data_IF_586383891336
#
_entry.id   IF_586383891336
#
_cell.length_a   1.000
_cell.length_b   1.000
_cell.length_c   1.000
_cell.angle_alpha   90.00
_cell.angle_beta   90.00
_cell.angle_gamma   90.00
#
_symmetry.space_group_name_H-M   'P 1'
#
loop_
_entity.id
_entity.type
_entity.pdbx_description
1 polymer ?
#
# COMPACT_ATOMS: atom_id res chain seq x y z
N UNK A 1 2.69 10.96 -24.80
CA UNK A 1 1.87 12.82 -24.68
C UNK A 1 0.75 13.18 -24.86
N UNK A 2 0.61 12.64 -26.05
CA UNK A 2 -1.18 12.88 -26.31
C UNK A 2 -2.39 13.21 -25.37
N UNK A 3 -2.13 11.81 -24.91
CA UNK A 3 -3.31 11.67 -23.72
C UNK A 3 -3.61 13.06 -22.83
N UNK A 4 -2.23 13.80 -22.21
CA UNK A 4 -1.89 14.76 -21.25
C UNK A 4 -2.17 16.36 -22.27
N UNK A 5 -2.65 16.24 -23.43
CA UNK A 5 -3.02 17.55 -23.88
C UNK A 5 -4.23 18.16 -24.21
N UNK A 6 -5.12 18.23 -23.15
CA UNK A 6 -6.74 17.84 -22.55
C UNK A 6 -7.00 19.23 -23.87
N UNK A 7 -6.73 20.03 -23.67
CA UNK A 7 -7.10 21.46 -24.55
C UNK A 7 -7.10 20.76 -25.64
N UNK A 8 -6.43 20.13 -26.65
CA UNK A 8 -6.34 19.89 -27.97
C UNK A 8 -7.00 18.35 -28.17
N UNK A 9 -6.97 17.44 -27.45
CA UNK A 9 -7.51 16.12 -27.28
C UNK A 9 -8.17 15.68 -25.81
N UNK A 10 -9.39 16.60 -25.89
CA UNK A 10 -10.02 16.06 -24.92
C UNK A 10 -10.82 14.42 -24.40
N UNK A 11 -11.20 14.46 -25.76
CA UNK A 11 -11.63 12.73 -25.89
C UNK A 11 -10.92 11.94 -25.22
N UNK A 12 -9.37 11.53 -25.65
CA UNK A 12 -8.98 10.45 -24.90
C UNK A 12 -8.85 10.48 -23.07
N UNK A 13 -9.39 11.98 -22.58
CA UNK A 13 -9.39 11.72 -21.18
C UNK A 13 -10.73 11.44 -21.39
N UNK A 14 -11.84 11.90 -21.77
CA UNK A 14 -13.13 11.77 -21.51
C UNK A 14 -13.39 10.37 -21.80
N UNK A 15 -13.00 9.61 -22.72
CA UNK A 15 -12.73 8.19 -22.73
C UNK A 15 -12.44 7.55 -21.74
N UNK A 16 -11.19 7.95 -21.49
CA UNK A 16 -10.61 7.24 -20.17
C UNK A 16 -11.63 7.28 -18.92
N UNK A 17 -12.31 8.64 -18.23
CA UNK A 17 -13.34 8.79 -17.58
C UNK A 17 -14.46 7.57 -17.70
N UNK A 18 -14.98 8.02 -18.72
CA UNK A 18 -16.31 6.99 -19.39
C UNK A 18 -15.75 5.68 -19.01
N UNK A 19 -14.82 5.12 -19.69
CA UNK A 19 -14.33 3.88 -19.34
C UNK A 19 -14.42 3.53 -17.94
N UNK A 20 -13.72 4.58 -17.16
CA UNK A 20 -13.12 3.90 -15.84
C UNK A 20 -14.50 4.01 -14.72
N UNK A 21 -15.79 4.51 -15.32
CA UNK A 21 -16.81 4.80 -14.56
C UNK A 21 -17.13 3.14 -15.07
N UNK A 22 -17.42 3.01 -16.21
CA UNK A 22 -18.32 1.70 -16.29
C UNK A 22 -17.56 0.30 -15.21
N UNK A 23 -16.29 0.16 -15.23
CA UNK A 23 -16.06 -0.41 -14.19
C UNK A 23 -15.95 0.16 -12.22
N UNK A 24 -16.67 1.32 -11.84
CA UNK A 24 -17.15 1.80 -11.06
C UNK A 24 -18.53 1.49 -10.83
N UNK A 25 -19.53 1.86 -11.75
CA UNK A 25 -20.77 0.93 -12.08
C UNK A 25 -21.13 -0.23 -11.37
N UNK A 26 -19.99 -1.22 -12.16
CA UNK A 26 -20.24 -2.64 -11.94
C UNK A 26 -19.96 -2.95 -10.87
N UNK A 27 -18.68 -2.30 -9.87
CA UNK A 27 -18.19 -2.40 -8.51
C UNK A 27 -19.13 -1.90 -7.66
N UNK A 28 -19.70 -1.15 -7.78
CA UNK A 28 -20.13 -0.11 -6.42
C UNK A 28 -20.75 -0.52 -5.33
N UNK A 29 -21.57 -1.62 -5.96
CA UNK A 29 -21.89 -2.55 -4.66
C UNK A 29 -21.32 -3.64 -3.86
N UNK A 30 -20.46 -4.07 -4.79
CA UNK A 30 -19.39 -5.07 -4.20
C UNK A 30 -18.77 -5.00 -2.81
N UNK A 31 -19.03 -5.45 -1.64
CA UNK A 31 -18.44 -5.13 -0.47
C UNK A 31 -17.00 -5.32 -0.40
N UNK A 32 -16.53 -6.27 -1.36
CA UNK A 32 -15.11 -6.78 -1.64
C UNK A 32 -14.58 -5.63 -2.25
N UNK A 33 -14.73 -5.23 -2.86
CA UNK A 33 -13.93 -3.79 -3.55
C UNK A 33 -13.93 -3.08 -2.71
N UNK A 34 -12.94 -2.59 -2.48
CA UNK A 34 -12.47 -1.58 -1.32
C UNK A 34 -12.32 -0.24 -1.70
N UNK A 35 -11.70 0.10 -3.59
CA UNK A 35 -11.42 1.34 -4.10
C UNK A 35 -11.28 0.96 -4.96
N UNK A 36 -10.63 2.13 -5.74
CA UNK A 36 -10.23 1.94 -7.17
C UNK A 36 -8.57 3.03 -7.50
N UNK A 37 -8.13 2.04 -7.86
CA UNK A 37 -6.16 3.03 -8.53
C UNK A 37 -6.78 3.57 -9.50
N UNK A 38 -6.91 5.20 -9.60
CA UNK A 38 -7.23 6.01 -10.82
C UNK A 38 -6.24 5.89 -12.08
N UNK A 39 -5.11 5.37 -11.85
CA UNK A 39 -4.04 5.05 -12.91
C UNK A 39 -2.66 4.84 -12.28
N UNK A 40 -2.18 3.78 -12.91
CA UNK A 40 -1.14 3.04 -12.81
C UNK A 40 0.39 3.79 -13.36
N UNK A 41 1.47 4.24 -12.41
CA UNK A 41 2.71 5.00 -12.83
C UNK A 41 2.57 6.05 -14.14
N UNK A 42 1.49 6.97 -13.87
CA UNK A 42 1.72 8.16 -14.53
C UNK A 42 3.05 8.48 -14.83
N UNK A 43 2.68 8.96 -16.14
CA UNK A 43 3.70 9.26 -16.86
C UNK A 43 3.70 10.59 -18.06
N UNK A 44 4.28 11.36 -17.84
CA UNK A 44 4.30 12.56 -18.82
C UNK A 44 4.73 12.42 -20.29
N UNK A 45 5.67 11.12 -20.43
CA UNK A 45 6.42 11.10 -21.99
C UNK A 45 7.59 11.30 -21.77
N UNK A 46 7.41 12.88 -21.92
CA UNK A 46 9.05 13.41 -21.75
C UNK A 46 9.34 13.75 -20.78
N UNK A 47 11.03 13.05 -20.81
CA UNK A 47 11.48 12.85 -19.08
C UNK A 47 11.95 13.72 -18.73
N UNK A 48 12.34 15.13 -19.53
CA UNK A 48 12.79 16.54 -18.60
C UNK A 48 11.51 17.06 -18.36
N UNK A 49 10.46 16.94 -18.85
CA UNK A 49 8.90 17.87 -18.54
C UNK A 49 8.21 16.94 -17.41
N UNK A 50 8.96 15.79 -17.15
CA UNK A 50 8.34 14.24 -16.42
C UNK A 50 9.33 15.18 -14.30
N UNK A 51 10.58 15.14 -15.38
CA UNK A 51 11.39 15.32 -13.80
C UNK A 51 11.75 16.68 -13.42
N UNK A 52 11.45 17.70 -14.00
CA UNK A 52 10.95 19.35 -13.47
C UNK A 52 9.64 19.96 -12.88
N UNK A 53 8.86 18.53 -13.05
CA UNK A 53 7.68 18.91 -11.83
C UNK A 53 6.33 19.01 -12.80
N UNK A 54 7.04 20.13 -13.49
CA UNK A 54 5.92 20.29 -14.33
C UNK A 54 4.55 19.49 -14.65
N UNK A 55 4.78 18.26 -15.35
CA UNK A 55 3.39 17.27 -15.61
C UNK A 55 2.72 16.86 -14.46
N UNK A 56 3.17 16.79 -13.26
CA UNK A 56 2.43 16.79 -11.94
C UNK A 56 1.41 17.99 -11.70
N UNK A 57 2.40 18.98 -11.64
CA UNK A 57 1.68 20.42 -11.06
C UNK A 57 0.66 20.97 -11.74
N UNK A 58 0.41 20.53 -13.34
CA UNK A 58 -0.30 21.19 -14.55
C UNK A 58 -1.09 19.45 -14.79
N UNK A 59 -0.42 19.08 -15.48
CA UNK A 59 -1.27 17.84 -16.11
C UNK A 59 -2.15 16.44 -15.15
N UNK A 60 -1.05 15.93 -14.03
CA UNK A 60 -1.42 15.21 -13.52
C UNK A 60 -2.82 15.84 -12.49
N UNK A 61 -2.43 16.78 -11.61
CA UNK A 61 -3.03 17.46 -11.23
C UNK A 61 -4.63 17.71 -11.77
N UNK A 62 -4.72 18.24 -12.78
CA UNK A 62 -5.62 18.83 -13.52
C UNK A 62 -6.34 17.27 -14.14
N UNK A 63 -6.41 16.07 -14.11
CA UNK A 63 -6.44 14.99 -14.53
C UNK A 63 -7.22 14.12 -13.56
N UNK A 64 -6.85 14.21 -12.47
CA UNK A 64 -7.46 13.99 -11.10
C UNK A 64 -8.73 15.12 -10.76
N UNK A 65 -8.25 16.58 -10.80
CA UNK A 65 -9.53 16.82 -10.88
C UNK A 65 -10.82 16.91 -11.87
N UNK A 66 -10.34 16.01 -12.84
CA UNK A 66 -11.59 15.73 -13.54
C UNK A 66 -12.24 14.59 -13.50
N UNK A 67 -11.49 13.25 -13.35
CA UNK A 67 -11.94 12.15 -12.86
C UNK A 67 -12.47 11.81 -11.74
N UNK A 68 -12.08 12.23 -10.70
CA UNK A 68 -12.26 12.22 -8.75
C UNK A 68 -13.21 12.58 -8.91
N UNK A 69 -14.39 13.60 -9.23
CA UNK A 69 -15.70 14.07 -9.38
C UNK A 69 -16.34 13.66 -10.26
N UNK A 70 -16.06 13.03 -11.42
CA UNK A 70 -17.19 11.96 -11.79
C UNK A 70 -17.20 11.04 -11.42
N UNK A 71 -16.20 10.10 -10.55
CA UNK A 71 -16.51 9.06 -10.19
C UNK A 71 -17.55 9.38 -8.75
N UNK A 72 -16.94 10.80 -8.38
CA UNK A 72 -18.09 10.79 -7.04
C UNK A 72 -19.58 11.08 -7.39
N UNK A 73 -19.96 11.30 -8.61
CA UNK A 73 -21.10 11.04 -8.77
C UNK A 73 -21.75 10.49 -8.97
N UNK A 74 -21.18 9.29 -9.35
CA UNK A 74 -21.51 7.39 -8.86
C UNK A 74 -20.82 6.76 -7.86
N UNK A 75 -20.20 7.21 -7.44
CA UNK A 75 -19.68 6.43 -6.06
C UNK A 75 -18.97 6.79 -4.91
N UNK A 76 -20.07 7.21 -3.96
CA UNK A 76 -19.30 8.22 -2.71
C UNK A 76 -18.75 7.60 -2.01
N UNK A 77 -18.63 6.58 -1.55
CA UNK A 77 -18.34 5.32 -0.28
C UNK A 77 -16.95 4.53 -0.56
N UNK A 78 -16.34 4.24 -1.72
CA UNK A 78 -15.29 3.75 -1.55
C UNK A 78 -14.04 4.64 -2.07
N UNK A 79 -12.84 3.91 -1.40
CA UNK A 79 -11.90 4.96 -1.38
C UNK A 79 -11.00 4.88 -2.98
N UNK A 80 -10.62 5.82 -3.40
CA UNK A 80 -9.83 6.32 -4.72
C UNK A 80 -8.19 6.63 -4.11
N UNK A 81 -7.56 5.36 -4.81
CA UNK A 81 -6.07 5.67 -4.58
C UNK A 81 -6.04 6.57 -5.45
N UNK A 82 -4.71 6.96 -5.78
CA UNK A 82 -4.21 8.04 -6.57
C UNK A 82 -2.38 8.06 -6.31
N UNK A 83 -2.04 8.18 -7.21
CA UNK A 83 -0.37 7.55 -7.76
C UNK A 83 0.20 9.27 -7.64
N UNK A 84 1.42 9.53 -7.32
CA UNK A 84 2.19 10.38 -7.99
C UNK A 84 2.47 10.06 -9.60
N UNK A 85 3.97 10.95 -9.81
CA UNK A 85 4.36 10.46 -11.30
C UNK A 85 5.15 8.93 -10.63
N UNK A 86 5.42 8.31 -11.68
CA UNK A 86 6.48 7.35 -11.07
C UNK A 86 8.22 7.13 -11.11
N UNK A 87 8.24 7.83 -12.42
CA UNK A 87 9.53 7.77 -12.96
C UNK A 87 10.24 9.10 -11.72
N UNK A 88 11.23 8.80 -11.16
CA UNK A 88 12.11 9.36 -10.22
C UNK A 88 11.53 9.26 -9.14
N UNK A 89 10.18 9.34 -9.03
CA UNK A 89 9.87 9.31 -7.47
C UNK A 89 9.64 7.61 -6.88
N UNK A 90 10.10 6.94 -7.68
CA UNK A 90 10.20 5.01 -7.32
C UNK A 90 11.42 5.06 -6.94
N UNK A 91 12.44 5.56 -7.60
CA UNK A 91 13.45 5.89 -7.19
C UNK A 91 13.97 6.36 -5.74
N UNK A 92 13.30 7.53 -5.08
CA UNK A 92 13.68 7.77 -4.45
C UNK A 92 13.33 9.29 -4.25
N UNK A 93 13.23 10.12 -5.34
CA UNK A 93 12.96 11.81 -5.65
C UNK A 93 11.45 12.29 -5.12
N UNK A 94 11.44 13.51 -4.33
CA UNK A 94 10.27 14.32 -4.30
C UNK A 94 9.47 14.28 -5.65
N UNK A 95 7.82 13.91 -5.21
CA UNK A 95 6.91 14.63 -5.95
C UNK A 95 6.73 15.39 -5.78
N UNK A 96 6.28 16.29 -7.02
CA UNK A 96 5.67 17.31 -7.62
C UNK A 96 4.12 17.58 -7.50
N UNK A 97 3.65 16.67 -6.88
CA UNK A 97 1.98 16.66 -7.41
C UNK A 97 1.38 17.19 -5.67
N UNK A 98 0.46 17.93 -6.01
CA UNK A 98 0.20 18.64 -4.86
C UNK A 98 -0.84 18.46 -4.20
N UNK A 99 -1.87 18.93 -3.56
CA UNK A 99 -2.75 17.87 -2.50
C UNK A 99 -3.93 17.84 -3.39
N UNK A 100 -4.10 16.39 -3.61
CA UNK A 100 -5.02 15.87 -4.22
C UNK A 100 -6.40 16.10 -3.43
N UNK A 101 -7.39 16.66 -3.66
CA UNK A 101 -8.55 16.75 -3.13
C UNK A 101 -9.77 16.17 -3.59
N UNK A 102 -10.60 15.66 -2.73
CA UNK A 102 -12.08 14.73 -2.99
C UNK A 102 -12.75 15.66 -3.32
N UNK A 103 -13.66 15.49 -4.33
CA UNK A 103 -15.34 15.92 -4.56
C UNK A 103 -16.26 16.06 -3.29
N UNK A 104 -16.03 15.17 -2.09
CA UNK A 104 -16.94 14.80 -1.21
C UNK A 104 -16.44 15.21 -0.04
N UNK A 105 -16.75 15.59 1.00
CA UNK A 105 -16.44 15.92 2.39
C UNK A 105 -15.99 14.67 2.77
N UNK A 106 -15.22 14.35 4.08
CA UNK A 106 -14.72 12.97 4.89
C UNK A 106 -13.64 12.25 3.56
N UNK A 107 -13.19 13.37 2.93
CA UNK A 107 -12.35 12.56 2.00
C UNK A 107 -11.97 11.01 2.11
N UNK A 108 -12.22 10.06 1.04
CA UNK A 108 -11.87 8.84 1.06
C UNK A 108 -10.91 8.44 -0.33
N UNK A 109 -9.90 9.44 0.27
CA UNK A 109 -8.34 9.24 -0.98
C UNK A 109 -7.27 8.49 -0.40
N UNK A 110 -6.45 8.02 -0.40
CA UNK A 110 -5.32 6.80 -0.55
C UNK A 110 -4.14 6.95 -1.37
N UNK A 111 -3.38 7.58 -0.73
CA UNK A 111 -1.92 8.17 -1.45
C UNK A 111 -1.16 6.64 -1.48
N UNK A 112 -0.93 6.40 -3.21
CA UNK A 112 -0.57 4.64 -3.46
C UNK A 112 1.08 5.06 -4.20
N UNK A 113 1.89 5.73 -3.85
CA UNK A 113 2.95 5.50 -4.37
C UNK A 113 3.89 4.38 -4.37
N UNK A 114 4.63 3.71 -5.57
CA UNK A 114 5.16 2.78 -5.79
C UNK A 114 6.92 2.90 -4.81
N UNK A 115 7.82 1.42 -4.59
CA UNK A 115 9.33 1.82 -4.24
C UNK A 115 9.76 0.66 -5.27
N UNK A 116 10.94 1.26 -5.69
CA UNK A 116 11.80 0.21 -6.76
C UNK A 116 12.95 1.24 -6.54
N UNK A 117 13.95 0.90 -5.73
CA UNK A 117 15.74 1.61 -6.10
C UNK A 117 16.15 1.43 -7.17
N UNK A 118 16.48 2.92 -7.16
CA UNK A 118 17.43 2.84 -8.69
C UNK A 118 17.95 1.99 -9.51
N UNK A 119 17.30 1.41 -10.02
CA UNK A 119 18.09 0.21 -11.35
C UNK A 119 18.50 -0.99 -10.70
N UNK A 120 17.89 -1.21 -9.32
CA UNK A 120 17.71 -2.45 -8.57
C UNK A 120 17.21 -3.86 -9.17
N UNK A 121 16.28 -3.12 -9.55
CA UNK A 121 14.80 -4.15 -10.29
C UNK A 121 15.85 -4.20 -11.77
N UNK A 122 16.67 -3.63 -12.41
CA UNK A 122 16.97 -3.87 -13.99
C UNK A 122 18.36 -4.53 -13.51
N UNK A 123 19.09 -4.87 -13.13
CA UNK A 123 20.07 -5.52 -13.02
C UNK A 123 21.50 -5.20 -11.67
N UNK A 124 20.99 -3.97 -10.81
CA UNK A 124 21.83 -3.21 -10.08
C UNK A 124 21.65 -4.12 -8.32
N UNK A 125 22.56 -4.20 -8.02
CA UNK A 125 22.11 -5.34 -6.37
C UNK A 125 21.87 -4.25 -5.84
N UNK A 126 21.22 -4.48 -4.62
CA UNK A 126 21.28 -3.58 -3.23
C UNK A 126 21.68 -4.03 -2.50
N UNK A 127 22.73 -2.84 -2.66
CA UNK A 127 23.72 -2.26 -1.44
C UNK A 127 23.77 -1.25 -0.90
N UNK A 128 24.75 -1.03 -0.34
CA UNK A 128 24.93 0.46 0.74
C UNK A 128 23.98 2.29 -0.07
N UNK A 129 24.27 2.21 -1.42
CA UNK A 129 23.74 3.39 -1.94
C UNK A 129 22.42 3.02 -2.20
N UNK A 130 22.23 1.98 -2.58
CA UNK A 130 20.80 1.41 -2.51
C UNK A 130 20.17 1.84 -1.49
N UNK A 131 20.58 1.11 -0.20
CA UNK A 131 20.46 1.17 1.23
C UNK A 131 19.77 2.83 1.41
N UNK A 132 20.87 3.51 1.37
CA UNK A 132 20.50 5.34 1.42
C UNK A 132 19.29 6.23 0.47
N UNK A 133 19.02 5.47 -0.77
CA UNK A 133 18.00 5.93 -1.77
C UNK A 133 16.36 5.69 -1.58
N UNK A 134 16.64 4.22 -0.65
CA UNK A 134 15.83 3.47 -0.26
C UNK A 134 15.35 4.32 1.18
N UNK A 135 16.06 4.96 1.55
CA UNK A 135 15.95 5.92 3.18
C UNK A 135 15.32 7.19 2.55
N UNK A 136 15.67 7.63 1.56
CA UNK A 136 15.20 9.38 0.99
C UNK A 136 14.01 9.22 0.24
N UNK A 137 14.11 7.58 0.04
CA UNK A 137 12.49 7.59 -0.73
C UNK A 137 11.11 7.57 0.59
N UNK A 138 11.30 6.76 1.60
CA UNK A 138 10.61 6.65 2.89
C UNK A 138 10.55 8.14 3.57
N UNK A 139 11.77 9.26 3.67
CA UNK A 139 11.81 9.96 3.99
C UNK A 139 10.46 10.97 2.94
N UNK A 140 10.76 11.19 1.57
CA UNK A 140 9.78 11.98 0.62
C UNK A 140 8.03 11.42 1.19
N UNK A 141 7.72 10.35 0.64
CA UNK A 141 6.65 9.30 0.93
C UNK A 141 6.01 10.52 2.34
N UNK A 142 6.86 9.97 3.26
CA UNK A 142 6.43 10.59 4.47
C UNK A 142 5.48 11.93 4.48
N UNK A 143 6.68 12.72 3.68
CA UNK A 143 6.60 14.29 3.84
C UNK A 143 5.15 14.42 2.80
N UNK A 144 4.78 13.85 1.86
CA UNK A 144 3.74 13.47 0.96
C UNK A 144 2.91 13.43 1.87
N UNK A 145 2.62 12.25 2.38
CA UNK A 145 1.35 11.33 2.76
C UNK A 145 0.63 12.40 3.80
N UNK A 146 1.51 13.09 4.75
CA UNK A 146 1.54 14.08 6.12
C UNK A 146 0.62 15.16 4.78
N UNK A 147 1.15 15.97 3.45
CA UNK A 147 0.53 17.03 2.98
C UNK A 147 -0.47 16.64 2.07
N UNK A 148 -0.71 15.36 1.78
CA UNK A 148 -1.65 14.91 0.95
C UNK A 148 -2.61 14.84 1.87
N UNK A 149 -2.24 14.51 3.51
CA UNK A 149 -3.79 14.40 4.31
C UNK A 149 -4.01 12.97 4.09
N UNK A 150 -4.03 12.06 4.02
CA UNK A 150 -4.79 10.52 3.52
C UNK A 150 -3.45 9.71 4.37
N UNK A 151 -4.45 8.13 4.38
CA UNK A 151 -3.60 6.63 4.47
C UNK A 151 -2.47 6.55 3.29
N UNK A 152 -2.31 6.08 3.10
CA UNK A 152 -0.68 5.52 2.51
C UNK A 152 -0.74 4.23 2.43
N UNK A 153 -1.01 3.57 0.90
CA UNK A 153 -1.16 1.78 0.92
C UNK A 153 0.19 2.05 -0.52
N UNK A 154 1.44 1.39 -0.17
CA UNK A 154 2.48 1.24 -1.05
C UNK A 154 2.01 0.46 -2.10
N UNK A 155 1.68 0.25 -3.44
CA UNK A 155 0.93 0.12 -4.65
C UNK A 155 1.91 -1.15 -4.89
N UNK A 156 3.16 -0.81 -4.97
CA UNK A 156 3.71 -1.74 -5.90
C UNK A 156 5.74 -1.74 -5.20
N UNK A 157 6.16 -2.74 -5.14
CA UNK A 157 7.50 -2.68 -4.52
C UNK A 157 7.97 -4.45 -5.07
N UNK A 158 8.88 -4.89 -5.39
CA UNK A 158 8.98 -6.20 -5.79
C UNK A 158 10.60 -6.13 -5.95
N UNK A 159 11.64 -7.20 -5.78
CA UNK A 159 12.54 -7.40 -6.74
C UNK A 159 13.18 -8.97 -7.02
N UNK A 160 13.51 -9.51 -8.00
CA UNK A 160 13.54 -10.84 -8.26
C UNK A 160 14.64 -11.53 -7.35
N UNK A 161 14.64 -12.98 -7.20
CA UNK A 161 15.38 -13.58 -5.95
C UNK A 161 16.79 -13.95 -6.14
N UNK A 162 16.87 -13.39 -7.65
CA UNK A 162 18.25 -13.08 -8.77
C UNK A 162 18.91 -12.05 -7.97
N UNK A 163 18.31 -10.75 -7.59
CA UNK A 163 19.18 -9.47 -8.02
C UNK A 163 19.98 -9.85 -6.40
N UNK A 164 21.13 -9.93 -5.98
CA UNK A 164 21.84 -9.60 -4.52
C UNK A 164 21.68 -8.57 -4.48
N UNK A 165 21.70 -9.22 -3.14
CA UNK A 165 20.84 -8.06 -1.65
C UNK A 165 18.80 -7.86 -1.77
N UNK A 166 18.23 -9.37 -2.34
CA UNK A 166 16.82 -8.79 -2.16
C UNK A 166 15.94 -9.29 -0.80
N UNK A 167 16.63 -10.24 -0.55
CA UNK A 167 16.36 -10.48 1.10
C UNK A 167 16.15 -9.41 1.94
N UNK A 168 18.18 -8.31 2.20
CA UNK A 168 17.85 -7.48 2.44
C UNK A 168 17.12 -6.33 2.06
N UNK A 169 16.51 -6.06 1.17
CA UNK A 169 15.68 -4.70 0.49
C UNK A 169 14.14 -5.04 0.94
N UNK A 170 13.46 -6.57 0.56
CA UNK A 170 12.49 -6.81 1.75
C UNK A 170 12.82 -6.87 2.96
N UNK A 171 12.92 -7.15 3.84
CA UNK A 171 13.55 -6.71 5.00
C UNK A 171 13.39 -5.41 5.67
N UNK A 172 14.27 -4.46 4.98
CA UNK A 172 14.11 -2.96 5.28
C UNK A 172 13.18 -2.50 4.49
N UNK A 173 12.53 -2.87 3.64
CA UNK A 173 11.32 -2.05 3.70
C UNK A 173 10.49 -2.06 4.22
N UNK A 174 10.13 -3.59 4.48
CA UNK A 174 8.78 -3.82 5.02
C UNK A 174 8.72 -3.29 6.33
N UNK A 175 10.20 -3.67 7.09
CA UNK A 175 10.22 -2.94 8.30
C UNK A 175 10.01 -1.41 8.38
N UNK A 176 10.18 -0.99 7.74
CA UNK A 176 9.54 0.20 7.38
C UNK A 176 8.21 0.85 7.02
N UNK A 177 7.51 -0.15 6.34
CA UNK A 177 6.39 0.21 6.04
C UNK A 177 5.31 -0.65 7.51
N UNK A 178 5.89 -1.32 8.57
CA UNK A 178 5.55 -1.88 9.58
C UNK A 178 5.79 -0.90 10.23
N UNK A 179 6.74 -0.02 10.79
CA UNK A 179 6.97 1.61 10.92
C UNK A 179 6.42 2.75 11.39
N UNK A 180 5.14 2.42 10.07
CA UNK A 180 4.61 3.60 9.92
C UNK A 180 2.73 3.14 9.59
N UNK A 181 2.95 2.20 10.06
CA UNK A 181 1.71 1.53 9.59
C UNK A 181 1.36 1.30 8.07
N UNK A 182 2.35 0.98 7.03
CA UNK A 182 1.82 1.25 5.21
C UNK A 182 1.38 -0.02 5.23
N UNK A 183 0.10 -0.41 4.94
CA UNK A 183 -0.27 -1.50 3.51
C UNK A 183 0.28 -1.58 2.78
N UNK A 184 0.73 -2.72 1.87
CA UNK A 184 1.29 -2.45 0.89
C UNK A 184 0.72 -3.77 -0.26
N UNK A 185 1.42 -3.76 -1.35
CA UNK A 185 1.00 -4.80 -2.42
C UNK A 185 1.96 -5.23 -3.11
N UNK A 186 2.34 -6.74 -2.98
CA UNK A 186 3.59 -6.50 -3.69
C UNK A 186 3.38 -7.10 -5.16
N UNK A 187 4.54 -6.38 -5.87
CA UNK A 187 4.68 -6.28 -7.31
C UNK A 187 5.39 -8.22 -7.74
N UNK A 188 4.97 -8.93 -7.70
CA UNK A 188 3.72 -9.37 -8.17
C UNK A 188 3.27 -10.87 -8.00
N UNK A 189 2.09 -11.26 -7.97
CA UNK A 189 1.52 -13.17 -7.67
C UNK A 189 1.98 -13.79 -9.30
N UNK A 190 2.44 -13.02 -10.33
CA UNK A 190 2.61 -14.25 -11.74
C UNK A 190 3.19 -15.11 -10.80
N UNK A 191 3.01 -15.92 -11.65
CA UNK A 191 4.04 -17.42 -11.38
C UNK A 191 5.53 -17.29 -12.24
N UNK A 192 6.72 -17.26 -11.51
CA UNK A 192 7.92 -17.24 -11.75
C UNK A 192 8.53 -16.19 -11.11
N UNK A 193 10.05 -15.95 -11.98
CA UNK A 193 10.76 -14.84 -11.32
C UNK A 193 11.02 -13.84 -10.53
N UNK A 194 9.58 -12.85 -10.34
CA UNK A 194 9.18 -12.14 -9.37
C UNK A 194 7.99 -12.81 -8.12
N UNK A 195 7.46 -13.32 -8.85
CA UNK A 195 5.95 -14.43 -8.03
C UNK A 195 6.49 -14.88 -6.67
N UNK A 196 6.15 -15.02 -6.10
CA UNK A 196 6.19 -15.74 -4.35
C UNK A 196 6.16 -17.11 -4.97
N UNK A 197 5.71 -17.51 -6.06
CA UNK A 197 5.02 -18.89 -6.54
C UNK A 197 5.81 -19.26 -7.89
N UNK A 198 6.43 -20.39 -7.67
CA UNK A 198 7.22 -20.58 -9.54
C UNK A 198 6.13 -20.92 -10.46
N UNK A 199 6.45 -21.47 -11.37
CA UNK A 199 5.27 -21.69 -12.51
C UNK A 199 4.52 -23.39 -12.17
N UNK A 200 5.31 -23.75 -10.91
CA UNK A 200 4.47 -25.36 -10.87
C UNK A 200 3.94 -25.23 -9.24
N UNK A 201 3.65 -23.67 -9.22
CA UNK A 201 3.32 -23.60 -7.86
C UNK A 201 3.86 -23.41 -6.51
N UNK A 202 4.95 -24.20 -6.73
CA UNK A 202 5.85 -23.77 -5.54
C UNK A 202 6.11 -23.14 -5.05
N UNK A 203 6.73 -23.19 -3.72
CA UNK A 203 6.98 -21.48 -3.30
C UNK A 203 7.91 -21.07 -3.49
N UNK A 204 8.42 -19.81 -3.90
CA UNK A 204 9.54 -19.16 -4.59
C UNK A 204 10.80 -18.33 -3.12
N UNK A 205 11.74 -18.11 -3.59
CA UNK A 205 12.52 -17.76 -2.13
C UNK A 205 11.79 -16.60 -1.62
N UNK A 206 10.63 -15.51 -2.15
CA UNK A 206 10.46 -14.31 -2.09
C UNK A 206 8.60 -15.22 -0.92
N UNK A 207 7.84 -15.87 -1.19
CA UNK A 207 7.12 -16.27 -0.27
C UNK A 207 7.19 -15.88 1.36
N UNK A 208 8.36 -16.93 1.96
CA UNK A 208 8.57 -16.71 2.99
C UNK A 208 8.66 -15.32 3.79
N UNK A 209 9.59 -14.20 2.37
CA UNK A 209 9.84 -13.07 2.99
C UNK A 209 8.07 -12.17 3.47
N UNK A 210 7.29 -12.35 2.43
CA UNK A 210 5.51 -12.09 2.13
C UNK A 210 4.84 -12.38 3.53
N UNK A 211 5.05 -13.78 3.77
CA UNK A 211 4.57 -14.60 4.73
C UNK A 211 4.52 -14.11 6.17
N UNK A 212 3.69 -13.14 6.87
CA UNK A 212 3.95 -12.26 8.13
C UNK A 212 2.93 -12.63 9.07
N UNK A 213 2.73 -12.72 10.36
CA UNK A 213 2.26 -11.80 11.37
C UNK A 213 1.71 -10.79 11.20
N UNK A 214 0.54 -10.27 11.09
CA UNK A 214 0.02 -8.95 10.89
C UNK A 214 -1.59 -8.18 11.69
N UNK A 215 -1.67 -7.63 11.98
CA UNK A 215 -2.79 -7.19 12.34
C UNK A 215 -3.84 -6.80 11.46
N UNK A 216 -4.83 -7.76 11.16
CA UNK A 216 -5.92 -7.59 9.70
C UNK A 216 -6.97 -6.68 10.26
N UNK A 217 -7.34 -6.28 11.10
CA UNK A 217 -8.75 -5.46 11.52
C UNK A 217 -8.38 -5.57 13.26
N UNK A 218 -8.24 -4.04 13.65
CA UNK A 218 -8.24 -3.53 14.68
C UNK A 218 -9.50 -2.72 15.35
N UNK A 219 -9.33 -3.66 16.57
CA UNK A 219 -11.21 -2.97 17.38
C UNK A 219 -10.70 -1.80 18.48
N UNK A 220 -9.95 -0.65 17.45
CA UNK A 220 -9.52 0.63 18.25
C UNK A 220 -8.71 1.41 17.21
N UNK A 221 -7.42 2.24 17.89
CA UNK A 221 -6.39 2.88 17.16
C UNK A 221 -5.40 1.90 17.69
N UNK A 222 -4.83 1.10 16.40
CA UNK A 222 -3.42 0.93 16.06
C UNK A 222 -2.58 1.87 16.70
N UNK A 223 -1.30 1.64 17.31
CA UNK A 223 -0.72 2.81 17.49
C UNK A 223 0.45 2.35 17.07
N UNK A 224 0.94 0.93 16.89
CA UNK A 224 2.50 0.51 16.46
C UNK A 224 2.05 -1.02 16.15
N UNK A 225 2.84 -1.48 15.43
CA UNK A 225 2.64 -3.13 15.28
C UNK A 225 4.59 -3.51 14.57
N UNK A 226 5.30 -4.47 14.73
CA UNK A 226 5.94 -5.46 13.81
C UNK A 226 6.46 -6.54 14.24
N UNK A 227 6.82 -7.11 12.99
CA UNK A 227 6.66 -8.33 13.09
C UNK A 227 8.51 -8.83 12.42
N UNK A 228 9.22 -9.68 13.52
CA UNK A 228 10.28 -9.57 13.03
C UNK A 228 10.53 -11.32 12.98
N UNK A 229 11.06 -11.37 11.36
CA UNK A 229 11.24 -12.65 10.59
C UNK A 229 11.87 -13.51 11.24
N UNK A 230 13.17 -13.51 11.77
CA UNK A 230 14.23 -14.25 12.53
C UNK A 230 13.65 -15.08 13.16
N UNK A 231 13.08 -14.62 14.39
CA UNK A 231 13.00 -14.51 15.63
C UNK A 231 11.28 -15.19 15.68
N UNK A 232 10.50 -14.99 14.41
CA UNK A 232 8.95 -15.07 14.16
C UNK A 232 8.16 -14.39 15.57
N UNK A 233 8.79 -12.83 16.26
CA UNK A 233 8.02 -12.89 17.17
C UNK A 233 7.09 -11.65 16.46
N UNK A 234 5.91 -11.55 16.62
CA UNK A 234 5.03 -10.23 16.94
C UNK A 234 4.58 -9.70 18.01
N UNK A 235 4.74 -8.03 17.68
CA UNK A 235 4.46 -7.22 18.99
C UNK A 235 3.35 -6.28 18.06
N UNK A 236 2.39 -6.45 18.85
CA UNK A 236 1.05 -4.98 18.45
C UNK A 236 0.75 -4.01 19.73
N UNK A 237 0.81 -2.66 19.35
CA UNK A 237 -0.06 -1.92 20.39
C UNK A 237 -1.44 -1.04 19.82
N UNK A 238 -2.20 -1.33 20.64
CA UNK A 238 -3.46 -0.10 20.09
C UNK A 238 -3.83 0.59 21.30
N UNK A 239 -4.80 1.42 21.47
CA UNK A 239 -6.04 1.78 22.33
C UNK A 239 -7.00 1.22 21.98
N UNK A 240 -7.89 0.25 22.71
CA UNK A 240 -9.32 -0.45 22.46
C UNK A 240 -10.49 0.58 22.32
N UNK A 241 -11.19 0.00 21.43
CA UNK A 241 -12.64 1.13 21.72
C UNK A 241 -13.59 -0.41 22.09
N UNK A 242 -14.26 0.06 23.05
CA UNK A 242 -15.33 -1.25 23.20
C UNK A 242 -16.53 -0.66 22.54
N UNK A 243 -17.23 0.36 21.85
CA UNK A 243 -17.78 0.62 20.93
C UNK A 243 -18.04 -0.13 19.61
N UNK A 244 -16.51 -0.85 19.09
CA UNK A 244 -16.78 -1.53 18.56
C UNK A 244 -16.53 -3.03 18.98
N UNK A 245 -18.00 -3.47 18.25
CA UNK A 245 -18.24 -5.29 19.53
C UNK A 245 -17.31 -6.43 18.20
N UNK A 246 -16.77 -6.17 17.20
CA UNK A 246 -15.97 -6.86 16.64
C UNK A 246 -14.43 -7.05 17.00
N UNK A 247 -13.80 -8.27 17.02
CA UNK A 247 -12.54 -8.32 17.27
C UNK A 247 -11.12 -7.62 16.90
N UNK A 248 -10.12 -7.41 17.92
CA UNK A 248 -8.67 -6.91 16.60
C UNK A 248 -8.96 -8.46 16.30
N UNK A 249 -8.46 -8.66 14.50
CA UNK A 249 -8.11 -9.90 14.17
C UNK A 249 -6.94 -9.63 13.97
N UNK A 250 -6.09 -10.62 14.15
CA UNK A 250 -4.64 -11.27 13.85
C UNK A 250 -4.23 -12.12 13.09
N UNK A 251 -3.45 -11.75 11.72
CA UNK A 251 -3.17 -13.25 10.99
C UNK A 251 -2.15 -13.81 11.49
N UNK A 252 -2.12 -15.02 11.92
CA UNK A 252 -1.23 -15.95 12.37
C UNK A 252 -1.09 -17.72 11.05
N UNK A 253 -0.13 -17.21 10.03
CA UNK A 253 0.04 -18.14 9.09
C UNK A 253 0.36 -19.25 9.67
N UNK A 254 -0.30 -20.52 9.30
CA UNK A 254 0.37 -21.74 10.15
C UNK A 254 1.77 -22.44 9.48
N UNK A 255 1.84 -21.87 8.41
CA UNK A 255 3.30 -21.87 8.15
C UNK A 255 4.50 -21.11 8.73
N UNK A 256 3.93 -20.34 9.63
CA UNK A 256 4.91 -19.46 10.88
C UNK A 256 5.08 -20.13 12.15
N UNK A 257 3.80 -20.85 12.73
CA UNK A 257 3.13 -21.35 13.66
C UNK A 257 2.67 -22.88 13.40
N UNK A 258 3.60 -23.73 12.84
CA UNK A 258 2.52 -25.45 12.41
C UNK A 258 2.17 -26.04 14.14
N UNK A 259 3.39 -25.55 15.47
CA UNK A 259 3.13 -26.03 16.65
C UNK A 259 2.03 -25.40 17.57
N UNK A 260 1.90 -24.13 17.25
CA UNK A 260 0.96 -23.38 17.95
C UNK A 260 1.92 -22.38 18.22
N UNK A 261 1.37 -21.35 19.07
CA UNK A 261 2.47 -20.26 19.22
C UNK A 261 1.53 -19.82 21.06
N UNK A 262 2.84 -18.87 21.71
CA UNK A 262 2.02 -18.34 22.46
C UNK A 262 1.78 -16.58 23.11
N UNK A 263 1.10 -16.16 23.51
CA UNK A 263 0.52 -14.77 23.61
C UNK A 263 0.37 -14.49 24.75
N UNK A 264 1.30 -13.42 24.64
CA UNK A 264 0.94 -12.46 25.89
C UNK A 264 0.54 -11.16 25.72
N UNK A 265 -0.33 -10.50 26.66
CA UNK A 265 -1.06 -9.54 26.42
C UNK A 265 -0.73 -8.51 27.95
N UNK A 266 -0.13 -7.38 27.82
CA UNK A 266 -0.53 -6.66 28.97
C UNK A 266 -1.02 -5.30 28.54
N UNK A 267 -1.54 -4.44 29.99
CA UNK A 267 -2.44 -3.68 29.76
C UNK A 267 -3.85 -3.61 30.27
N UNK A 268 -4.18 -4.84 29.91
CA UNK A 268 -5.57 -5.02 30.52
C UNK A 268 -5.51 -6.84 30.89
N UNK A 269 -6.21 -6.88 32.02
CA UNK A 269 -7.06 -8.50 31.96
C UNK A 269 -8.53 -8.48 31.55
N UNK A 270 -9.14 -7.76 31.30
CA UNK A 270 -10.49 -7.84 30.45
C UNK A 270 -10.92 -8.05 29.16
N UNK A 271 -10.06 -9.40 28.92
CA UNK A 271 -9.97 -9.88 27.76
C UNK A 271 -10.24 -11.54 27.30
N UNK A 272 -10.47 -11.77 25.98
CA UNK A 272 -10.51 -13.00 25.61
C UNK A 272 -9.89 -13.11 24.47
N UNK A 273 -9.69 -14.33 24.11
CA UNK A 273 -8.73 -15.19 23.23
C UNK A 273 -9.41 -16.14 22.42
N UNK A 274 -9.90 -16.24 21.06
CA UNK A 274 -9.83 -17.20 20.29
C UNK A 274 -10.05 -17.38 18.74
N UNK A 275 -9.92 -18.31 18.49
CA UNK A 275 -9.47 -18.83 17.29
C UNK A 275 -9.75 -18.90 15.90
N UNK A 276 -9.91 -18.11 15.03
CA UNK A 276 -10.35 -18.58 13.22
C UNK A 276 -9.77 -19.74 12.83
N UNK A 277 -9.60 -20.83 13.07
CA UNK A 277 -9.14 -21.81 12.30
C UNK A 277 -8.96 -22.24 10.57
N UNK A 278 -10.25 -21.37 10.11
CA UNK A 278 -10.58 -21.82 8.95
C UNK A 278 -9.67 -20.69 8.21
N UNK A 279 -9.51 -19.39 9.20
CA UNK A 279 -8.84 -18.04 8.32
C UNK A 279 -7.31 -17.81 9.00
N UNK A 280 -6.86 -19.03 9.59
CA UNK A 280 -5.61 -18.96 10.74
C UNK A 280 -5.45 -17.87 11.32
N UNK A 281 -6.79 -16.86 11.94
CA UNK A 281 -6.62 -16.12 12.37
C UNK A 281 -6.41 -15.91 14.41
N UNK A 282 -5.81 -15.04 14.82
CA UNK A 282 -6.36 -15.00 16.35
C UNK A 282 -7.03 -14.03 16.56
N UNK A 283 -8.13 -13.77 17.12
CA UNK A 283 -9.26 -13.17 17.47
C UNK A 283 -9.10 -12.54 19.15
N UNK A 284 -8.83 -11.32 19.34
CA UNK A 284 -9.03 -10.50 20.32
C UNK A 284 -10.20 -9.76 21.02
N UNK A 285 -10.97 -10.18 21.70
CA UNK A 285 -12.06 -9.28 22.57
C UNK A 285 -11.52 -8.86 23.75
N UNK A 286 -11.24 -7.29 23.66
CA UNK A 286 -11.42 -6.52 24.96
C UNK A 286 -12.50 -5.96 25.81
N UNK A 287 -12.67 -6.22 26.63
CA UNK A 287 -14.11 -5.32 27.32
C UNK A 287 -13.74 -4.14 28.33
N UNK A 288 -12.97 -3.67 27.88
CA UNK A 288 -12.66 -2.26 28.50
C UNK A 288 -12.49 -1.40 27.76
N UNK A 289 -12.26 -0.19 27.60
CA UNK A 289 -11.18 0.90 27.06
C UNK A 289 -10.21 1.15 27.86
N UNK A 290 -9.10 1.58 26.88
CA UNK A 290 -7.95 2.46 27.88
C UNK A 290 -7.78 3.50 27.94
N UNK A 291 -7.68 4.19 29.30
CA UNK A 291 -7.62 5.16 29.44
C UNK A 291 -6.34 6.05 28.63
#
# INVERSE_FOLDING_TARGET
MQFWKYKKKQYLQQHYIASFLKIVELFKDNPYVIGYDLMNEPHGGNLAKTMCGGFEKKWLMAFYGRLIPAIREVEKEKYLFFEPRSFGVNFGMKSYLKKVEDAIPNAKLVYAPHCYPMFVDIGKSYNRKAKGDLSKWYKHRLKERKMQNTPMLLGEFGLSPSRKGYVLFLYDLLHRADSVQMSWTYWSSDLGGWGPLNGDLTPSPILDKLVRVYPKATAGELTSFKYELSSKIFSMKFNSNTSILAPTEIAVPKSISPNGYHVSISGTTKYRLETDSTKNNLLLFIEENNR
#
